data_IF_150083689165
#
_entry.id   IF_150083689165
#
_cell.length_a   1.000
_cell.length_b   1.000
_cell.length_c   1.000
_cell.angle_alpha   90.00
_cell.angle_beta   90.00
_cell.angle_gamma   90.00
#
_symmetry.space_group_name_H-M   'P 1'
#
loop_
_entity.id
_entity.type
_entity.pdbx_description
1 polymer ?
#
# COMPACT_ATOMS: atom_id res chain seq x y z
N UNK A 1 -19.64 6.96 -9.13
CA UNK A 1 -18.29 7.73 -9.55
C UNK A 1 -17.05 7.33 -8.96
N UNK A 2 -16.04 7.08 -9.04
CA UNK A 2 -14.64 7.05 -8.53
C UNK A 2 -14.66 8.06 -8.01
N UNK A 3 -14.08 8.38 -6.89
CA UNK A 3 -12.89 9.40 -6.24
C UNK A 3 -11.90 9.53 -6.89
N UNK A 4 -11.47 10.62 -7.35
CA UNK A 4 -9.88 11.14 -7.98
C UNK A 4 -9.00 11.00 -6.55
N UNK A 5 -7.93 11.01 -6.77
CA UNK A 5 -6.83 10.89 -5.47
C UNK A 5 -7.07 12.42 -4.87
N UNK A 6 -6.64 13.39 -5.36
CA UNK A 6 -6.51 14.86 -5.32
C UNK A 6 -8.51 15.00 -4.49
N UNK A 7 -9.49 14.51 -5.25
CA UNK A 7 -10.72 14.86 -4.53
C UNK A 7 -10.85 13.90 -3.26
N UNK A 8 -9.92 12.66 -2.74
CA UNK A 8 -10.33 11.97 -1.84
C UNK A 8 -9.29 12.17 -0.64
N UNK A 9 -7.80 13.35 -0.79
CA UNK A 9 -7.20 13.70 -0.03
C UNK A 9 -7.70 14.97 0.28
N UNK A 10 -8.88 15.76 -0.15
CA UNK A 10 -9.11 17.07 -0.14
C UNK A 10 -10.56 16.60 0.90
N UNK A 11 -11.21 14.83 1.27
CA UNK A 11 -12.11 14.65 1.90
C UNK A 11 -12.16 13.63 2.86
N UNK A 12 -11.07 12.89 2.92
CA UNK A 12 -10.25 12.24 3.58
C UNK A 12 -10.81 11.88 4.95
N UNK A 13 -11.22 10.73 5.20
CA UNK A 13 -11.90 10.40 6.89
C UNK A 13 -10.53 10.39 7.91
N UNK A 14 -10.30 10.13 8.68
CA UNK A 14 -9.99 9.78 9.63
C UNK A 14 -9.64 8.62 9.63
N UNK A 15 -8.68 7.93 9.81
CA UNK A 15 -7.86 6.72 10.01
C UNK A 15 -8.82 5.20 10.71
N UNK A 16 -8.84 4.29 10.51
CA UNK A 16 -9.18 3.14 11.10
C UNK A 16 -8.75 3.10 12.75
N UNK A 17 -9.80 3.14 13.81
CA UNK A 17 -9.56 3.13 14.88
C UNK A 17 -9.00 1.92 15.99
N UNK A 18 -9.08 0.45 14.80
CA UNK A 18 -8.76 -0.46 15.31
C UNK A 18 -8.06 -1.18 14.39
N UNK A 19 -6.90 -1.73 14.19
CA UNK A 19 -6.18 -2.60 13.45
C UNK A 19 -6.68 -3.94 12.72
N UNK A 20 -6.98 -4.19 11.61
CA UNK A 20 -8.09 -5.49 11.34
C UNK A 20 -6.67 -6.86 10.63
N UNK A 21 -7.37 -8.10 10.95
CA UNK A 21 -6.37 -9.33 10.73
C UNK A 21 -5.64 -8.99 9.01
N UNK A 22 -6.51 -8.47 8.05
CA UNK A 22 -5.98 -8.20 6.87
C UNK A 22 -5.98 -7.19 6.82
N UNK A 23 -5.38 -6.55 5.28
CA UNK A 23 -5.27 -4.91 4.76
C UNK A 23 -5.18 -5.21 3.18
N UNK A 24 -5.98 -4.81 2.11
CA UNK A 24 -6.14 -5.17 1.08
C UNK A 24 -4.90 -4.28 0.02
N UNK A 25 -4.45 -4.57 -0.61
CA UNK A 25 -3.61 -3.38 -1.62
C UNK A 25 -4.03 -4.21 -3.12
N UNK A 26 -3.76 -3.08 -3.94
CA UNK A 26 -3.50 -3.15 -5.33
C UNK A 26 -2.65 -2.91 -6.37
N UNK A 27 -2.26 -4.20 -7.20
CA UNK A 27 -1.20 -3.97 -7.81
C UNK A 27 -1.98 -3.14 -8.81
N UNK A 28 -0.48 -2.01 -9.29
CA UNK A 28 -0.96 -1.52 -10.12
C UNK A 28 -0.52 -1.87 -11.83
N UNK A 29 0.28 -2.75 -11.74
CA UNK A 29 0.24 -3.39 -13.27
C UNK A 29 -0.94 -4.50 -13.53
N UNK A 30 -2.04 -4.87 -12.95
CA UNK A 30 -3.02 -5.52 -13.22
C UNK A 30 -4.53 -4.51 -13.11
N UNK A 31 -4.38 -3.39 -12.94
CA UNK A 31 -5.52 -2.78 -12.81
C UNK A 31 -5.86 -2.13 -13.82
N UNK A 32 -6.88 -1.68 -14.35
CA UNK A 32 -7.26 -0.76 -15.32
C UNK A 32 -8.35 0.23 -14.96
N UNK A 33 -8.65 0.42 -13.78
CA UNK A 33 -9.71 1.75 -13.58
C UNK A 33 -10.55 1.62 -13.60
N UNK A 34 -11.48 -0.04 -13.22
CA UNK A 34 -12.76 -0.39 -14.09
C UNK A 34 -13.74 0.19 -13.02
N UNK A 35 -13.49 0.41 -11.39
CA UNK A 35 -14.17 1.07 -10.44
C UNK A 35 -15.07 0.38 -10.03
N UNK A 36 -14.95 -1.11 -10.25
CA UNK A 36 -16.00 -2.05 -10.00
C UNK A 36 -15.48 -2.42 -7.99
N UNK A 37 -14.32 -2.31 -7.79
CA UNK A 37 -13.77 -2.38 -6.33
C UNK A 37 -13.95 -1.30 -5.34
N UNK A 38 -13.53 0.36 -6.31
CA UNK A 38 -13.85 1.17 -4.97
C UNK A 38 -15.70 1.19 -4.59
N UNK A 39 -16.64 1.11 -5.75
CA UNK A 39 -17.85 0.97 -5.62
C UNK A 39 -18.97 0.29 -4.84
N UNK A 40 -17.82 -0.61 -4.21
CA UNK A 40 -18.42 -1.54 -3.18
C UNK A 40 -17.44 -1.53 -1.61
N UNK A 41 -16.69 -0.50 -1.80
CA UNK A 41 -15.79 -0.64 -0.80
C UNK A 41 -16.87 0.46 0.40
N UNK A 42 -17.16 -0.08 1.71
CA UNK A 42 -18.10 0.09 3.14
C UNK A 42 -17.59 1.28 3.33
N UNK A 43 -16.15 1.44 3.28
CA UNK A 43 -15.11 2.98 4.34
C UNK A 43 -14.72 3.52 3.32
N UNK A 44 -14.80 3.79 1.48
CA UNK A 44 -14.85 4.73 0.54
C UNK A 44 -13.66 4.90 0.98
N UNK A 45 -12.57 4.08 0.80
CA UNK A 45 -11.25 4.27 1.19
C UNK A 45 -10.35 3.63 -0.11
N UNK A 46 -10.85 3.93 -1.12
CA UNK A 46 -10.27 3.12 -2.63
C UNK A 46 -10.63 4.60 -3.36
N UNK A 47 -9.10 4.89 -4.32
CA UNK A 47 -9.13 6.12 -4.92
C UNK A 47 -8.17 6.17 -6.20
N UNK A 48 -8.75 7.10 -7.50
CA UNK A 48 -8.28 6.50 -8.84
C UNK A 48 -6.80 7.36 -8.85
N UNK A 49 -5.58 6.62 -9.34
CA UNK A 49 -4.98 8.11 -9.61
C UNK A 49 -4.68 7.99 -10.89
N UNK A 50 -4.86 8.73 -11.50
CA UNK A 50 -5.15 9.74 -12.88
C UNK A 50 -4.17 9.78 -13.51
N UNK A 51 -3.70 8.47 -14.95
CA UNK A 51 -2.95 8.92 -15.73
C UNK A 51 -3.68 9.57 -17.02
N UNK A 52 -2.42 10.86 -17.53
CA UNK A 52 -2.73 11.50 -18.67
C UNK A 52 -3.03 10.17 -19.91
N UNK A 53 -2.41 8.73 -19.98
CA UNK A 53 -2.96 7.47 -20.53
C UNK A 53 -4.03 7.01 -19.84
N UNK A 54 -4.94 6.70 -20.96
CA UNK A 54 -6.01 6.38 -20.83
C UNK A 54 -5.87 4.98 -19.80
N UNK A 55 -5.24 3.81 -20.39
CA UNK A 55 -4.65 2.51 -20.13
C UNK A 55 -4.00 2.71 -19.02
N UNK A 56 -3.19 3.81 -18.06
CA UNK A 56 -2.13 3.43 -16.91
C UNK A 56 -3.09 4.09 -15.77
N UNK A 57 -4.14 4.27 -15.71
CA UNK A 57 -4.96 4.79 -14.86
C UNK A 57 -5.01 3.75 -13.92
N UNK A 58 -4.75 3.79 -12.61
CA UNK A 58 -5.03 2.63 -11.53
C UNK A 58 -6.11 3.15 -10.14
N UNK A 59 -6.26 1.87 -9.21
CA UNK A 59 -7.15 2.40 -7.97
C UNK A 59 -5.86 2.21 -7.11
N UNK A 60 -6.13 2.75 -6.20
CA UNK A 60 -4.75 2.43 -4.78
C UNK A 60 -5.93 2.62 -3.45
N UNK A 61 -5.61 1.55 -2.62
CA UNK A 61 -6.15 1.54 -1.27
C UNK A 61 -5.33 2.20 -0.24
N UNK A 62 -6.24 3.19 0.34
CA UNK A 62 -5.41 3.89 1.73
C UNK A 62 -5.62 2.62 2.60
N UNK A 63 -4.41 2.00 3.25
CA UNK A 63 -3.87 1.37 3.27
C UNK A 63 -4.84 1.97 5.37
N UNK A 64 -4.44 2.73 6.07
CA UNK A 64 -4.45 3.14 7.22
C UNK A 64 -6.05 3.32 7.41
N UNK A 65 -6.89 3.37 6.12
CA UNK A 65 -8.39 3.47 6.31
C UNK A 65 -8.87 2.04 5.88
N UNK A 66 -8.24 1.13 5.74
CA UNK A 66 -9.03 -0.50 5.05
C UNK A 66 -9.17 -0.92 6.28
N UNK A 67 -10.40 -1.74 6.07
CA UNK A 67 -10.82 -2.47 7.38
C UNK A 67 -10.84 -4.07 7.15
N UNK A 68 -9.63 -4.56 5.86
CA UNK A 68 -9.88 -5.87 5.56
C UNK A 68 -10.91 -6.58 5.06
N UNK A 69 -12.23 -5.61 5.14
CA UNK A 69 -13.56 -6.57 4.71
C UNK A 69 -13.75 -7.59 3.96
N UNK A 70 -12.78 -7.79 2.83
CA UNK A 70 -12.73 -8.82 1.36
C UNK A 70 -13.55 -8.38 0.24
N UNK A 71 -14.34 -7.16 0.31
CA UNK A 71 -15.69 -6.83 -0.46
C UNK A 71 -15.38 -6.91 -1.77
N UNK A 72 -14.01 -5.88 -2.11
CA UNK A 72 -13.45 -5.14 -3.16
C UNK A 72 -12.60 -6.28 -3.72
N UNK A 73 -12.92 -7.52 -3.49
CA UNK A 73 -12.40 -8.66 -3.86
C UNK A 73 -13.01 -10.11 -4.41
N UNK A 74 -13.82 -10.43 -3.56
CA UNK A 74 -15.44 -11.22 -3.53
C UNK A 74 -16.66 -10.75 -2.81
N UNK A 75 -17.47 -11.08 -3.89
CA UNK A 75 -19.01 -11.20 -2.99
C UNK A 75 -19.07 -12.22 -2.47
N UNK A 76 -18.84 -12.05 -0.63
CA UNK A 76 -19.56 -13.02 -0.36
C UNK A 76 -20.98 -14.10 -0.24
N UNK A 77 -21.60 -13.30 -0.62
CA UNK A 77 -23.14 -13.12 -0.20
C UNK A 77 -23.52 -13.95 -1.81
N UNK A 78 -23.04 -13.46 -2.86
CA UNK A 78 -22.95 -14.09 -4.17
C UNK A 78 -22.37 -15.33 -4.75
N UNK A 79 -21.29 -15.93 -3.66
CA UNK A 79 -20.34 -16.63 -4.25
C UNK A 79 -20.71 -18.04 -3.39
N UNK A 80 -20.30 -19.46 -4.08
CA UNK A 80 -20.89 -20.95 -3.51
C UNK A 80 -19.78 -21.38 -3.09
N UNK A 81 -19.88 -22.78 -3.16
CA UNK A 81 -18.63 -23.96 -2.89
C UNK A 81 -18.09 -23.89 -4.55
N UNK A 82 -19.07 -23.98 -5.66
CA UNK A 82 -18.86 -24.01 -6.96
C UNK A 82 -18.38 -23.04 -7.88
N UNK A 83 -18.49 -21.51 -6.95
CA UNK A 83 -17.74 -21.02 -8.20
C UNK A 83 -18.02 -19.44 -7.25
N UNK A 84 -16.93 -18.39 -8.05
CA UNK A 84 -16.36 -17.52 -6.71
C UNK A 84 -17.06 -16.07 -7.20
N UNK A 85 -17.72 -15.61 -7.12
CA UNK A 85 -17.71 -14.37 -7.92
C UNK A 85 -16.95 -13.19 -7.54
N UNK A 86 -15.98 -12.77 -8.17
CA UNK A 86 -14.50 -11.63 -7.83
C UNK A 86 -15.53 -10.74 -8.06
N UNK A 87 -15.32 -9.63 -7.30
CA UNK A 87 -15.87 -8.38 -7.39
C UNK A 87 -14.61 -7.72 -8.34
N UNK A 88 -13.18 -7.65 -8.28
CA UNK A 88 -12.06 -7.10 -9.23
C UNK A 88 -11.95 -8.15 -10.54
N UNK A 89 -12.53 -7.98 -11.61
CA UNK A 89 -12.30 -8.94 -12.62
C UNK A 89 -10.57 -9.69 -13.18
N UNK A 90 -9.73 -8.28 -12.73
CA UNK A 90 -8.53 -8.31 -13.16
C UNK A 90 -7.57 -9.55 -11.86
N UNK A 91 -8.25 -9.51 -10.86
CA UNK A 91 -7.31 -10.02 -9.97
C UNK A 91 -6.22 -9.15 -9.48
N UNK A 92 -6.71 -8.38 -9.23
CA UNK A 92 -5.73 -6.94 -9.15
C UNK A 92 -5.17 -6.68 -7.79
N UNK A 93 -6.08 -7.37 -6.88
CA UNK A 93 -5.57 -7.09 -5.20
C UNK A 93 -5.37 -8.05 -4.54
N UNK A 94 -4.42 -7.67 -3.79
CA UNK A 94 -3.47 -8.47 -2.54
C UNK A 94 -4.00 -8.32 -1.36
N UNK A 95 -4.70 -9.11 -0.82
CA UNK A 95 -4.98 -9.36 0.65
C UNK A 95 -3.52 -10.26 1.46
N UNK A 96 -3.56 -9.20 2.46
CA UNK A 96 -1.69 -9.38 3.29
C UNK A 96 -2.56 -9.77 4.72
N UNK A 97 -2.10 -10.66 5.57
CA UNK A 97 -2.13 -10.58 6.62
C UNK A 97 -1.62 -9.02 7.50
N UNK A 98 -2.10 -8.90 7.98
CA UNK A 98 -1.93 -6.96 8.80
C UNK A 98 -0.72 -7.14 9.59
N UNK A 99 0.37 -6.59 9.31
CA UNK A 99 1.52 -6.70 10.24
C UNK A 99 1.09 -6.11 11.49
N UNK A 100 0.37 -5.06 11.58
CA UNK A 100 -0.03 -4.23 13.28
C UNK A 100 -1.01 -4.98 14.01
N UNK A 101 -1.54 -6.00 13.19
CA UNK A 101 -2.13 -6.83 14.64
C UNK A 101 -1.75 -7.75 15.32
N UNK A 102 -0.11 -8.92 14.45
CA UNK A 102 0.11 -9.74 14.70
C UNK A 102 1.62 -9.65 14.22
N UNK A 103 2.39 -8.57 14.82
CA UNK A 103 3.77 -8.69 14.01
C UNK A 103 4.63 -9.88 14.56
N UNK A 104 5.52 -10.48 13.63
CA UNK A 104 6.48 -11.41 13.90
C UNK A 104 7.88 -10.57 14.87
N UNK A 105 8.36 -11.69 15.15
CA UNK A 105 9.24 -11.29 16.18
C UNK A 105 10.16 -10.75 15.50
N UNK A 106 10.59 -10.99 14.24
CA UNK A 106 11.57 -9.76 13.57
C UNK A 106 11.31 -9.69 12.35
N UNK A 107 11.12 -8.50 11.58
CA UNK A 107 10.53 -7.30 10.67
C UNK A 107 11.46 -8.08 9.24
N UNK A 108 10.74 -8.70 8.36
CA UNK A 108 11.40 -8.63 7.31
C UNK A 108 12.33 -7.78 6.65
N UNK A 109 12.05 -6.16 6.88
CA UNK A 109 12.46 -5.35 6.25
C UNK A 109 13.73 -5.16 7.71
N UNK A 110 13.78 -5.47 8.68
CA UNK A 110 14.83 -5.42 9.67
C UNK A 110 16.18 -5.54 9.20
N UNK A 111 16.57 -7.25 8.85
CA UNK A 111 18.31 -7.97 8.09
C UNK A 111 18.38 -6.72 7.43
N UNK A 112 17.48 -5.69 6.22
CA UNK A 112 18.35 -4.51 5.64
C UNK A 112 18.53 -3.55 5.76
N UNK A 113 18.17 -2.97 7.20
CA UNK A 113 18.39 -1.63 7.47
C UNK A 113 19.81 -1.90 8.60
N UNK A 114 20.24 -1.23 8.21
CA UNK A 114 21.90 -0.63 8.90
C UNK A 114 21.99 0.84 9.90
N UNK A 115 21.09 1.44 10.05
CA UNK A 115 20.72 2.86 10.60
C UNK A 115 20.47 2.68 12.05
N UNK A 116 21.11 4.10 12.85
CA UNK A 116 20.79 3.63 13.84
C UNK A 116 19.95 4.10 15.24
N UNK A 117 18.99 3.93 14.02
CA UNK A 117 17.53 4.02 14.23
C UNK A 117 17.14 3.05 15.62
N UNK A 118 16.84 3.17 16.82
CA UNK A 118 16.38 2.12 18.02
C UNK A 118 14.69 1.64 17.88
N UNK A 119 14.02 2.89 17.90
CA UNK A 119 12.91 2.86 17.55
C UNK A 119 11.84 2.81 16.23
N UNK A 120 12.06 2.08 15.48
CA UNK A 120 11.53 1.34 14.26
C UNK A 120 10.15 1.20 14.21
N UNK A 121 9.02 1.82 13.19
CA UNK A 121 8.06 1.18 13.60
C UNK A 121 7.60 0.01 12.25
N UNK A 122 8.07 -0.92 12.52
CA UNK A 122 8.43 -1.95 11.48
C UNK A 122 7.44 -2.50 11.05
N UNK A 123 6.18 -2.49 11.97
CA UNK A 123 4.90 -3.22 10.98
C UNK A 123 4.79 -1.91 10.07
N UNK A 124 4.56 -0.82 10.58
CA UNK A 124 4.12 0.34 9.71
C UNK A 124 5.19 0.44 8.09
N UNK A 125 6.61 0.27 8.46
CA UNK A 125 6.90 0.19 7.05
C UNK A 125 7.32 -1.18 6.27
N UNK A 126 6.72 -2.33 6.76
CA UNK A 126 6.00 -3.70 6.48
C UNK A 126 5.12 -3.32 6.04
N UNK A 127 3.63 -2.62 5.88
CA UNK A 127 2.42 -2.48 5.20
C UNK A 127 2.48 -1.41 4.14
N UNK A 128 3.31 -0.19 4.38
CA UNK A 128 3.72 0.31 3.44
C UNK A 128 4.59 0.12 2.31
N UNK A 129 5.76 -0.61 2.87
CA UNK A 129 6.36 -1.38 1.93
C UNK A 129 6.35 -1.94 1.26
N UNK A 130 5.41 -2.77 1.30
CA UNK A 130 4.85 -3.38 0.57
C UNK A 130 3.61 -3.08 -0.81
N UNK A 131 3.25 -2.03 -0.75
CA UNK A 131 2.51 -1.42 -1.36
C UNK A 131 3.67 -0.07 -2.35
N UNK A 132 4.53 0.17 -1.83
CA UNK A 132 5.93 0.56 -2.47
C UNK A 132 6.26 -0.72 -3.40
N UNK A 133 6.25 -1.49 -2.78
CA UNK A 133 6.77 -2.76 -3.95
C UNK A 133 5.72 -3.17 -5.04
N UNK A 134 4.52 -2.90 -4.43
CA UNK A 134 3.27 -3.24 -6.14
C UNK A 134 3.37 -2.26 -6.94
N UNK A 135 3.48 -1.12 -6.12
CA UNK A 135 2.68 -0.14 -7.11
C UNK A 135 3.99 1.05 -7.37
N UNK A 136 5.06 1.09 -7.10
CA UNK A 136 6.13 1.95 -6.58
C UNK A 136 5.70 3.48 -6.23
N UNK A 137 4.72 3.05 -5.59
CA UNK A 137 4.28 5.00 -4.95
C UNK A 137 3.45 4.79 -3.78
N UNK A 138 3.24 5.79 -2.96
CA UNK A 138 2.38 6.29 -2.24
C UNK A 138 2.11 7.41 -1.91
N UNK A 139 0.80 8.05 -1.89
CA UNK A 139 0.07 9.09 -1.72
C UNK A 139 -0.10 9.04 0.23
N UNK A 140 0.35 10.05 0.72
CA UNK A 140 -0.30 10.33 2.32
C UNK A 140 -0.85 11.78 2.33
N UNK A 141 -1.85 12.08 3.51
CA UNK A 141 -2.51 12.98 3.74
C UNK A 141 -1.49 13.76 4.17
N UNK A 142 -1.36 15.35 3.80
CA UNK A 142 -0.16 16.13 4.04
C UNK A 142 -0.43 16.85 5.71
N UNK A 143 -1.08 16.36 6.20
CA UNK A 143 -1.34 16.70 7.65
C UNK A 143 -1.21 15.32 8.69
N UNK A 144 -0.71 14.38 8.32
CA UNK A 144 -0.37 12.73 9.50
C UNK A 144 0.71 13.04 9.50
N UNK A 145 1.62 13.50 10.30
CA UNK A 145 2.89 13.80 10.83
C UNK A 145 3.56 12.35 10.82
N UNK A 146 2.57 11.57 11.63
CA UNK A 146 2.81 10.46 12.03
C UNK A 146 3.25 9.47 10.85
N UNK A 147 2.68 9.14 10.01
CA UNK A 147 2.84 8.89 8.79
C UNK A 147 3.94 8.80 7.87
N UNK A 148 4.52 10.60 8.00
CA UNK A 148 5.61 10.82 7.38
C UNK A 148 6.92 10.17 7.93
N UNK A 149 6.66 10.38 9.42
CA UNK A 149 7.86 10.13 9.92
C UNK A 149 8.37 8.37 9.95
N UNK A 150 6.86 7.45 9.23
CA UNK A 150 7.57 6.41 9.03
C UNK A 150 8.11 6.52 7.97
N UNK A 151 7.85 7.32 6.75
CA UNK A 151 8.58 7.54 5.25
C UNK A 151 10.04 8.17 5.46
N UNK A 152 10.08 9.03 6.02
CA UNK A 152 11.45 9.50 6.69
C UNK A 152 12.47 8.22 7.23
N UNK A 153 12.24 7.37 7.84
CA UNK A 153 13.04 6.51 7.81
C UNK A 153 13.22 5.54 6.73
N UNK A 154 12.21 5.24 5.68
CA UNK A 154 12.34 4.70 4.38
C UNK A 154 13.44 5.46 3.37
N UNK A 155 13.56 7.09 3.61
CA UNK A 155 14.66 8.16 3.14
C UNK A 155 15.85 7.56 3.98
N UNK A 156 16.14 6.99 4.68
CA UNK A 156 17.39 7.33 5.44
C UNK A 156 18.71 6.62 4.36
N UNK A 157 19.21 6.55 4.15
CA UNK A 157 20.63 6.27 3.17
C UNK A 157 21.01 5.20 4.27
N UNK A 158 20.54 4.28 4.76
CA UNK A 158 20.67 3.32 5.55
C UNK A 158 19.78 1.91 5.57
N UNK A 159 19.61 1.67 4.32
CA UNK A 159 19.54 0.46 3.31
C UNK A 159 20.24 -0.56 2.69
N UNK A 160 19.89 -1.88 2.82
CA UNK A 160 21.32 -2.25 2.01
C UNK A 160 20.49 -3.91 1.58
N UNK A 161 21.46 -4.16 0.22
CA UNK A 161 21.40 -5.83 0.52
C UNK A 161 22.61 -6.74 0.16
N UNK A 162 23.88 -5.56 0.10
CA UNK A 162 25.39 -5.72 -0.06
C UNK A 162 26.04 -4.87 1.05
N UNK A 163 27.11 -5.70 1.46
CA UNK A 163 27.71 -4.31 2.33
C UNK A 163 27.98 -3.06 1.89
N UNK A 164 28.18 -3.04 0.65
CA UNK A 164 28.59 -1.90 -0.46
C UNK A 164 27.60 -0.72 -0.42
N UNK A 165 26.08 -0.96 -0.45
CA UNK A 165 24.86 -0.43 -0.32
C UNK A 165 24.28 0.82 0.45
N UNK A 166 24.30 1.95 0.21
CA UNK A 166 23.65 2.44 0.85
C UNK A 166 22.20 3.13 -0.09
N UNK A 167 21.22 2.33 0.36
CA UNK A 167 19.99 2.45 -0.48
C UNK A 167 19.06 3.25 0.58
N UNK A 168 18.76 4.75 -0.68
CA UNK A 168 17.24 5.57 0.01
C UNK A 168 15.89 4.58 -0.62
N UNK A 169 15.10 4.03 0.09
CA UNK A 169 13.96 2.87 -0.54
C UNK A 169 12.55 4.28 -1.40
N UNK A 170 12.63 5.10 -0.39
CA UNK A 170 11.74 6.26 -0.81
C UNK A 170 12.44 7.38 -0.98
N UNK A 171 11.85 8.80 -2.21
CA UNK A 171 11.96 10.08 -2.70
C UNK A 171 10.62 10.82 -2.21
N UNK A 172 10.89 12.08 -2.10
CA UNK A 172 9.57 12.74 -1.76
C UNK A 172 9.52 13.44 -3.19
N UNK A 173 8.51 13.31 -4.21
CA UNK A 173 8.06 14.11 -5.39
C UNK A 173 7.41 15.57 -4.59
N UNK A 174 8.31 16.89 -5.39
CA UNK A 174 7.22 18.01 -5.03
C UNK A 174 6.37 18.42 -6.03
N UNK A 175 5.76 17.70 -5.34
CA UNK A 175 3.91 18.00 -5.46
C UNK A 175 3.18 18.48 -4.35
N UNK A 176 3.80 19.44 -3.70
CA UNK A 176 2.38 20.06 -2.35
C UNK A 176 1.99 20.88 -2.84
N UNK A 177 0.72 20.17 -3.58
CA UNK A 177 -0.25 21.65 -3.72
C UNK A 177 -1.56 20.79 -3.62
N UNK A 178 -1.88 19.70 -3.51
CA UNK A 178 -3.26 19.00 -2.95
C UNK A 178 -3.74 18.62 -2.09
N UNK A 179 -3.50 18.69 -0.70
CA UNK A 179 -3.56 18.27 0.38
C UNK A 179 -3.26 16.79 0.66
N UNK A 180 -2.24 16.41 0.05
CA UNK A 180 -1.17 14.63 -0.19
C UNK A 180 0.30 14.99 -0.55
N UNK A 181 0.90 14.43 -0.28
CA UNK A 181 2.40 14.26 0.02
C UNK A 181 2.18 12.84 -0.85
N UNK A 182 3.44 12.78 -2.18
CA UNK A 182 3.36 11.76 -2.76
C UNK A 182 4.94 11.24 -2.64
N UNK A 183 5.30 10.31 -2.21
CA UNK A 183 6.46 9.53 -2.12
C UNK A 183 6.72 8.06 -3.48
N UNK A 184 8.02 8.57 -3.78
CA UNK A 184 8.06 7.48 -5.44
C UNK A 184 9.04 6.33 -4.52
N UNK A 185 9.28 4.87 -5.05
CA UNK A 185 10.46 3.96 -4.69
C UNK A 185 11.65 4.79 -6.04
N UNK A 186 12.65 4.44 -5.22
CA UNK A 186 13.65 4.93 -6.52
C UNK A 186 14.04 3.45 -6.87
N UNK A 187 14.75 3.44 -7.73
CA UNK A 187 15.31 2.22 -8.78
C UNK A 187 15.89 1.25 -7.94
N UNK A 188 17.09 1.96 -7.08
CA UNK A 188 17.56 0.97 -6.47
C UNK A 188 16.26 0.39 -5.03
N UNK A 189 15.71 1.17 -4.41
CA UNK A 189 14.92 0.77 -3.51
C UNK A 189 13.98 -0.18 -4.04
N UNK A 190 13.23 -0.44 -5.25
CA UNK A 190 12.64 -1.31 -6.30
C UNK A 190 13.25 -2.75 -6.13
N UNK A 191 14.38 -2.51 -6.40
CA UNK A 191 15.53 -3.67 -6.63
C UNK A 191 15.76 -4.16 -5.03
N UNK A 192 15.81 -3.35 -4.01
CA UNK A 192 15.72 -3.87 -2.84
C UNK A 192 14.31 -4.28 -2.44
N UNK A 193 13.12 -3.96 -2.34
CA UNK A 193 11.56 -4.18 -2.37
C UNK A 193 11.61 -5.41 -2.83
N UNK A 194 12.09 -5.98 -4.12
CA UNK A 194 11.77 -7.01 -4.60
C UNK A 194 12.63 -8.26 -4.45
N UNK A 195 13.54 -8.10 -3.61
CA UNK A 195 14.47 -8.89 -2.86
C UNK A 195 13.57 -8.91 -1.62
N UNK A 196 13.22 -8.22 -0.92
CA UNK A 196 12.32 -8.39 0.14
C UNK A 196 11.02 -9.07 0.48
N UNK A 197 10.21 -8.29 -0.96
CA UNK A 197 9.04 -8.88 -0.32
C UNK A 197 8.60 -10.18 -1.15
N UNK A 198 9.43 -10.60 -2.01
CA UNK A 198 9.25 -12.02 -2.97
C UNK A 198 8.36 -12.97 -2.88
N UNK A 199 8.02 -13.27 -1.45
CA UNK A 199 7.33 -14.10 -0.77
C UNK A 199 6.88 -13.99 0.86
N UNK A 200 6.15 -12.60 0.60
CA UNK A 200 5.52 -11.73 1.27
C UNK A 200 3.88 -12.71 2.18
N UNK A 201 3.47 -12.63 3.15
CA UNK A 201 2.05 -12.96 3.33
C UNK A 201 1.46 -12.78 2.49
N UNK A 202 1.13 -13.11 1.36
CA UNK A 202 -0.56 -12.77 0.56
C UNK A 202 -0.79 -14.19 0.50
N UNK A 203 -2.57 -13.78 1.00
CA UNK A 203 -3.39 -14.53 1.12
C UNK A 203 -3.88 -14.59 -0.44
N UNK A 204 -3.62 -15.68 -0.71
CA UNK A 204 -5.22 -15.85 -2.17
C UNK A 204 -6.16 -17.05 -1.59
N UNK A 205 -7.11 -16.05 -1.52
CA UNK A 205 -9.09 -16.60 -0.86
C UNK A 205 -9.20 -17.60 -2.25
N UNK A 206 -8.80 -19.13 -2.12
CA UNK A 206 -8.75 -19.42 -3.04
C UNK A 206 -10.48 -20.09 -3.11
#
# INVERSE_FOLDING_TARGET
MTISMTEYFQSRKSDRKKETRYINVINKDNCTSCNSCASVCPVDCIYEVVSPIPSESYHQIDTSRCIGCQMCYRSPNDSSEFYQLTICPWNAIDMLHNPNVKPDDVSVLQPYYRGQSTDMPWSKLEEYGYQLFLDGEVFLPAGEDALHDVFRRLQEEAWMYSEEDNIRIVQEEVNSGEGFVHYSATEAGRDLLDVIFRNYRRIFMD
#
